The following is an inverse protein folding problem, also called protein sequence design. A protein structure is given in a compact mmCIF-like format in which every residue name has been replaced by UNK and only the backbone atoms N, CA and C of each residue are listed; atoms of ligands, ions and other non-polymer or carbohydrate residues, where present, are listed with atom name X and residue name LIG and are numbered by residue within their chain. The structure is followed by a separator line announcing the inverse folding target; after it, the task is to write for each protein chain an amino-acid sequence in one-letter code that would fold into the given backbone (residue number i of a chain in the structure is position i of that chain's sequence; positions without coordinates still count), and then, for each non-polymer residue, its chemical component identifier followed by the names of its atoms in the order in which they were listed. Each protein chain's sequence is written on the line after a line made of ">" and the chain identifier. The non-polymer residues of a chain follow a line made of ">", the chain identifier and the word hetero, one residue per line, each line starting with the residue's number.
data_IF_489626697771
#
_entry.id   IF_489626697771
#
_cell.length_a   1.000
_cell.length_b   1.000
_cell.length_c   1.000
_cell.angle_alpha   90.00
_cell.angle_beta   90.00
_cell.angle_gamma   90.00
#
_symmetry.space_group_name_H-M   'P 1'
#
loop_
_entity.id
_entity.type
_entity.pdbx_description
1 polymer ?
#
# COMPACT_ATOMS: atom_id res chain seq x y z
N UNK A 1 -0.76 -6.21 12.77
CA UNK A 1 -0.09 -5.34 11.12
C UNK A 1 1.31 -4.65 11.67
N UNK A 2 1.78 -5.06 12.35
CA UNK A 2 3.20 -4.94 12.16
C UNK A 2 4.07 -4.84 10.91
N UNK A 3 3.97 -6.42 10.79
CA UNK A 3 4.67 -7.25 9.93
C UNK A 3 4.50 -6.98 8.39
N UNK A 4 3.24 -6.47 8.31
CA UNK A 4 2.35 -5.98 7.00
C UNK A 4 3.06 -4.29 6.89
N UNK A 5 3.19 -3.69 7.69
CA UNK A 5 3.50 -1.98 7.63
C UNK A 5 4.84 -1.87 7.76
N UNK A 6 5.72 -2.66 8.12
CA UNK A 6 7.43 -3.01 7.76
C UNK A 6 7.75 -3.18 6.41
N UNK A 7 7.28 -4.00 5.51
CA UNK A 7 6.71 -4.64 4.58
C UNK A 7 6.47 -3.59 3.68
N UNK A 8 5.54 -2.81 3.79
CA UNK A 8 5.16 -1.54 3.03
C UNK A 8 6.19 -0.44 3.32
N UNK A 9 6.49 0.19 4.33
CA UNK A 9 7.67 1.07 4.86
C UNK A 9 8.58 0.53 3.78
N UNK A 10 9.46 -0.79 3.55
CA UNK A 10 10.24 -1.24 3.08
C UNK A 10 10.40 -1.15 1.25
N UNK A 11 9.21 -1.21 1.14
CA UNK A 11 8.89 -1.02 -0.72
C UNK A 11 8.77 0.05 -0.88
N UNK A 12 8.09 1.03 -0.18
CA UNK A 12 8.23 2.57 -0.53
C UNK A 12 9.54 3.37 -0.18
N UNK A 13 10.66 2.72 0.36
CA UNK A 13 11.69 3.53 0.52
C UNK A 13 12.53 2.97 -1.07
N UNK A 14 12.24 1.76 -1.22
CA UNK A 14 12.36 1.02 -2.75
C UNK A 14 12.01 1.77 -3.57
N UNK A 15 10.44 2.27 -3.86
CA UNK A 15 10.23 2.92 -4.93
C UNK A 15 10.94 4.38 -4.85
N UNK A 16 11.03 4.94 -3.81
CA UNK A 16 11.68 6.45 -3.56
C UNK A 16 13.10 6.13 -4.05
N UNK A 17 13.60 5.15 -4.17
CA UNK A 17 15.02 5.02 -4.52
C UNK A 17 15.28 5.07 -5.89
N UNK A 18 14.25 4.50 -6.52
CA UNK A 18 13.86 5.00 -8.52
C UNK A 18 13.98 3.42 -8.50
N UNK A 19 14.12 2.04 -7.62
CA UNK A 19 13.77 0.68 -8.16
C UNK A 19 12.49 0.24 -8.11
N UNK A 20 11.54 0.67 -9.56
CA UNK A 20 10.43 0.77 -9.72
C UNK A 20 9.68 -0.66 -9.26
N UNK A 21 10.61 -1.58 -10.37
CA UNK A 21 10.34 -3.42 -11.00
C UNK A 21 10.77 -3.61 -9.53
N UNK A 22 12.14 -3.25 -8.94
CA UNK A 22 11.53 -4.69 -7.74
C UNK A 22 10.75 -3.78 -6.75
N UNK A 23 10.38 -2.51 -6.65
CA UNK A 23 8.93 -2.15 -5.62
C UNK A 23 8.00 -2.82 -6.39
N UNK A 24 7.66 -2.64 -7.38
CA UNK A 24 6.57 -3.65 -7.95
C UNK A 24 6.24 -5.03 -8.01
N UNK A 25 7.36 -5.46 -7.88
CA UNK A 25 7.58 -7.30 -8.13
C UNK A 25 7.25 -7.47 -6.13
N UNK A 26 7.66 -6.77 -5.23
CA UNK A 26 7.52 -7.00 -3.62
C UNK A 26 5.73 -6.43 -3.44
N UNK A 27 5.22 -5.56 -3.50
CA UNK A 27 4.13 -5.07 -4.19
C UNK A 27 3.05 -6.14 -4.25
N UNK A 28 3.49 -7.28 -5.37
CA UNK A 28 2.51 -8.45 -5.87
C UNK A 28 2.61 -9.34 -4.66
N UNK A 29 3.58 -9.79 -3.84
CA UNK A 29 3.75 -9.86 -2.57
C UNK A 29 3.05 -9.79 -1.63
N UNK A 30 2.66 -8.73 -1.40
CA UNK A 30 2.07 -8.06 -0.29
C UNK A 30 0.70 -7.18 -0.60
N UNK A 31 0.03 -7.65 -1.42
CA UNK A 31 -1.17 -7.04 -2.34
C UNK A 31 -2.62 -7.95 -1.49
N UNK A 32 -2.04 -9.72 -1.13
CA UNK A 32 -3.00 -10.53 -0.64
C UNK A 32 -3.02 -10.06 1.13
N UNK A 33 -2.29 -9.90 1.53
CA UNK A 33 -2.24 -9.25 3.08
C UNK A 33 -3.17 -7.99 3.10
N UNK A 34 -2.89 -6.79 2.05
CA UNK A 34 -3.80 -6.13 2.04
C UNK A 34 -5.64 -5.72 2.36
N UNK A 35 -6.12 -6.56 0.92
CA UNK A 35 -7.13 -7.30 1.08
C UNK A 35 -7.54 -7.72 2.04
N UNK A 36 -6.75 -8.75 2.98
CA UNK A 36 -7.05 -9.40 4.63
C UNK A 36 -7.17 -8.22 5.37
N UNK A 37 -6.45 -6.66 5.20
CA UNK A 37 -6.66 -5.95 6.05
C UNK A 37 -8.19 -5.25 6.09
N UNK A 38 -8.31 -4.92 4.95
CA UNK A 38 -9.66 -4.16 4.49
C UNK A 38 -10.83 -5.36 5.16
N UNK A 39 -10.79 -6.43 5.45
CA UNK A 39 -11.81 -7.17 6.04
C UNK A 39 -11.63 -7.36 7.57
N UNK A 40 -10.77 -6.47 7.73
CA UNK A 40 -10.58 -6.50 9.67
C UNK A 40 -11.11 -4.68 10.07
N UNK A 41 -10.68 -4.03 8.88
CA UNK A 41 -11.23 -2.56 9.23
C UNK A 41 -12.92 -2.76 9.32
N UNK A 42 -13.25 -2.60 11.18
CA UNK A 42 -15.09 -1.90 11.41
C UNK A 42 -14.93 -0.85 11.69
N UNK A 43 -14.67 0.51 11.33
CA UNK A 43 -14.26 1.41 10.63
C UNK A 43 -15.15 1.71 9.14
N UNK A 44 -16.31 1.58 9.00
CA UNK A 44 -16.58 2.23 7.37
C UNK A 44 -16.10 3.44 6.73
N UNK A 45 -15.63 4.58 7.49
CA UNK A 45 -15.10 5.99 6.76
C UNK A 45 -13.54 4.96 6.28
N UNK A 46 -13.13 4.56 7.42
CA UNK A 46 -11.56 3.99 6.82
C UNK A 46 -11.57 3.08 6.54
N UNK A 47 -12.61 2.50 6.56
CA UNK A 47 -12.21 0.80 5.23
C UNK A 47 -12.75 1.98 3.94
N UNK A 48 -13.50 3.20 3.69
CA UNK A 48 -13.79 3.62 2.21
C UNK A 48 -12.38 4.12 1.80
N UNK A 49 -11.63 4.54 2.64
CA UNK A 49 -10.46 5.09 2.50
C UNK A 49 -9.38 4.68 1.94
N UNK A 50 -9.66 3.11 3.08
CA UNK A 50 -8.40 2.51 2.81
C UNK A 50 -8.35 1.63 1.09
N UNK A 51 -9.60 1.40 1.35
CA UNK A 51 -9.96 0.60 -0.43
C UNK A 51 -9.70 1.81 -1.67
N UNK A 52 -10.47 3.25 -1.34
CA UNK A 52 -10.50 4.18 -2.85
C UNK A 52 -9.11 5.03 -2.63
N UNK A 53 -8.78 5.08 -1.92
CA UNK A 53 -8.03 6.24 -1.50
C UNK A 53 -6.07 5.02 -1.56
N UNK A 54 -6.20 4.49 -1.10
CA UNK A 54 -5.26 3.19 -0.76
C UNK A 54 -5.12 2.05 -1.79
N UNK A 55 -5.91 1.44 -1.68
CA UNK A 55 -6.04 -0.10 -3.02
C UNK A 55 -6.05 0.10 -3.84
N UNK A 56 -6.43 0.98 -4.39
CA UNK A 56 -7.59 1.38 -5.73
C UNK A 56 -6.18 2.49 -6.31
N UNK A 57 -5.61 3.31 -5.66
CA UNK A 57 -4.48 4.18 -6.28
C UNK A 57 -3.40 3.17 -6.17
N UNK A 58 -3.24 2.27 -5.63
CA UNK A 58 -1.83 1.57 -5.58
C UNK A 58 -1.97 0.36 -6.75
N UNK A 59 -3.08 -0.04 -6.89
CA UNK A 59 -3.34 -1.18 -8.32
C UNK A 59 -3.26 0.13 -9.71
N UNK A 60 -3.85 1.22 -9.47
CA UNK A 60 -3.72 2.03 -10.68
C UNK A 60 -1.96 2.62 -10.98
N UNK A 61 -1.30 2.72 -9.52
CA UNK A 61 -0.53 3.27 -9.92
C UNK A 61 1.03 1.62 -10.40
N UNK A 62 0.43 0.46 -10.07
CA UNK A 62 1.21 -0.35 -10.53
C UNK A 62 0.99 -0.44 -12.05
N UNK A 63 -0.32 -0.54 -12.74
CA UNK A 63 -0.94 -0.78 -14.06
C UNK A 63 0.07 0.47 -14.97
N UNK A 64 -0.13 1.86 -14.45
CA UNK A 64 0.84 2.68 -15.09
C UNK A 64 2.41 2.66 -14.81
N UNK A 65 2.73 1.68 -14.48
CA UNK A 65 4.54 1.73 -14.00
C UNK A 65 4.91 2.92 -12.97
N UNK A 66 3.92 3.44 -12.39
CA UNK A 66 4.47 4.60 -11.57
C UNK A 66 4.97 4.62 -10.42
N UNK A 67 5.72 4.55 -10.40
CA UNK A 67 6.78 4.24 -8.69
C UNK A 67 6.65 5.04 -7.72
N UNK A 68 6.84 6.12 -8.28
CA UNK A 68 6.95 7.36 -7.41
C UNK A 68 5.63 8.10 -6.65
N UNK A 69 4.13 7.91 -7.19
CA UNK A 69 2.76 7.84 -7.19
C UNK A 69 2.99 6.44 -5.87
N UNK A 70 3.07 5.22 -6.40
CA UNK A 70 3.03 4.05 -5.80
C UNK A 70 3.34 3.87 -4.09
N UNK A 71 4.95 4.64 -3.92
CA UNK A 71 5.47 5.22 -3.01
C UNK A 71 4.91 5.89 -1.72
N UNK A 72 3.64 7.06 -2.75
CA UNK A 72 3.34 7.79 -2.12
C UNK A 72 1.80 7.45 -1.33
N UNK A 73 1.49 6.31 -2.15
CA UNK A 73 0.00 5.77 -1.60
C UNK A 73 0.54 4.88 -0.26
N UNK A 74 1.09 4.27 -0.96
CA UNK A 74 1.83 3.12 0.63
C UNK A 74 2.31 4.20 1.88
N UNK A 75 2.65 4.70 1.90
CA UNK A 75 3.18 5.85 2.62
C UNK A 75 2.30 6.80 3.36
N UNK A 76 1.50 7.33 2.54
CA UNK A 76 0.39 8.17 3.52
C UNK A 76 -0.96 8.08 3.36
N UNK A 77 -1.24 6.69 2.52
CA UNK A 77 -2.84 5.96 2.83
C UNK A 77 -2.67 4.92 2.75
N UNK A 78 -1.74 3.63 2.61
CA UNK A 78 -1.91 2.01 3.26
C UNK A 78 -1.19 2.48 4.55
N UNK A 79 -0.27 2.91 5.05
CA UNK A 79 0.69 2.89 6.08
C UNK A 79 -0.23 3.55 7.25
N UNK A 80 -0.35 4.70 6.98
CA UNK A 80 -1.20 5.77 8.13
C UNK A 80 -3.27 4.77 8.32
N UNK A 81 -3.28 4.04 7.99
CA UNK A 81 -4.42 2.95 7.86
C UNK A 81 -4.21 2.22 8.91
N UNK A 82 -3.36 1.47 8.42
CA UNK A 82 -2.91 0.20 9.35
C UNK A 82 -2.09 0.83 10.39
N UNK A 83 -1.47 1.95 10.42
CA UNK A 83 -1.02 1.83 11.75
C UNK A 83 -2.36 2.78 12.68
N UNK A 84 -3.47 2.83 12.19
CA UNK A 84 -4.50 3.63 13.05
C UNK A 84 -5.23 2.33 13.50
N UNK A 85 -4.53 0.73 13.19
CA UNK A 85 -5.87 -0.67 13.48
C UNK A 85 -4.94 -1.46 14.12
#
# INVERSE_FOLDING_TARGET
>A
MKETRDKLSNIADILYKGDTTLGMAMMGTVINDLAVVATKVEDEELKNRYINDGLTQCLQAMENNDGTLLADVISYELIEVIDAL
#
